data_IF_575304114036
#
_entry.id   IF_575304114036
#
_cell.length_a   1.000
_cell.length_b   1.000
_cell.length_c   1.000
_cell.angle_alpha   90.00
_cell.angle_beta   90.00
_cell.angle_gamma   90.00
#
_symmetry.space_group_name_H-M   'P 1'
#
loop_
_entity.id
_entity.type
_entity.pdbx_description
1 polymer ?
#
# COMPACT_ATOMS: atom_id res chain seq x y z
N UNK A 1 -37.82 46.00 1.58
CA UNK A 1 -36.48 45.41 1.36
C UNK A 1 -36.31 46.09 0.67
N UNK A 2 -35.15 46.76 0.54
CA UNK A 2 -34.17 47.92 0.12
C UNK A 2 -33.27 46.63 -0.83
N UNK A 3 -32.87 47.45 -2.02
CA UNK A 3 -31.76 46.85 -2.97
C UNK A 3 -30.67 46.17 -2.52
N UNK A 4 -29.89 47.04 -1.54
CA UNK A 4 -28.74 46.55 -0.97
C UNK A 4 -28.88 45.50 0.41
N UNK A 5 -29.90 45.62 0.92
CA UNK A 5 -30.52 44.57 2.04
C UNK A 5 -30.21 43.30 1.19
N UNK A 6 -30.43 43.40 -0.02
CA UNK A 6 -31.13 41.85 -0.84
C UNK A 6 -29.57 41.43 -1.26
N UNK A 7 -28.41 42.16 -1.76
CA UNK A 7 -26.83 41.97 -2.14
C UNK A 7 -26.25 41.26 -0.52
N UNK A 8 -26.39 42.13 0.41
CA UNK A 8 -26.04 41.63 1.48
C UNK A 8 -26.43 40.31 1.93
N UNK A 9 -27.77 40.12 2.31
CA UNK A 9 -28.30 38.83 2.46
C UNK A 9 -27.33 37.49 1.38
N UNK A 10 -27.37 37.64 -0.19
CA UNK A 10 -26.54 36.75 -0.63
C UNK A 10 -25.31 36.81 -0.27
N UNK A 11 -24.22 37.83 -0.16
CA UNK A 11 -22.97 37.72 0.45
C UNK A 11 -23.05 37.03 1.81
N UNK A 12 -23.78 37.47 2.71
CA UNK A 12 -23.69 36.77 3.79
C UNK A 12 -23.96 35.00 3.65
N UNK A 13 -24.86 34.75 2.81
CA UNK A 13 -25.20 33.58 2.25
C UNK A 13 -23.82 32.70 1.62
N UNK A 14 -23.35 33.29 1.01
CA UNK A 14 -22.31 32.64 0.09
C UNK A 14 -21.22 32.94 1.26
N UNK A 15 -20.89 33.54 2.33
CA UNK A 15 -19.48 33.59 3.22
C UNK A 15 -19.92 32.25 4.05
N UNK A 16 -21.36 31.92 4.14
CA UNK A 16 -21.61 30.57 4.95
C UNK A 16 -21.46 29.35 4.14
N UNK A 17 -21.70 29.29 3.31
CA UNK A 17 -21.16 28.21 2.19
C UNK A 17 -20.01 28.11 1.58
N UNK A 18 -19.40 28.79 1.76
CA UNK A 18 -17.81 28.53 2.20
C UNK A 18 -17.63 28.21 3.20
N UNK A 19 -17.78 28.90 3.55
CA UNK A 19 -17.53 28.14 5.89
C UNK A 19 -17.82 26.98 5.81
N UNK A 20 -18.85 26.55 5.45
CA UNK A 20 -19.60 24.61 5.53
C UNK A 20 -18.78 23.68 4.54
N UNK A 21 -18.58 24.56 3.44
CA UNK A 21 -17.61 23.39 2.61
C UNK A 21 -16.44 23.96 3.01
N UNK A 22 -15.55 24.35 3.57
CA UNK A 22 -14.29 24.57 4.19
C UNK A 22 -14.17 23.25 5.44
N UNK A 23 -15.96 23.44 6.13
CA UNK A 23 -15.95 22.68 7.55
C UNK A 23 -16.16 20.96 6.97
N UNK A 24 -16.64 21.03 5.96
CA UNK A 24 -17.09 19.51 5.85
C UNK A 24 -15.74 18.99 4.82
N UNK A 25 -14.61 19.57 4.42
CA UNK A 25 -13.63 19.21 3.69
C UNK A 25 -12.55 18.60 4.55
N UNK A 26 -12.46 19.98 5.89
CA UNK A 26 -11.74 19.49 7.25
C UNK A 26 -12.22 18.17 8.09
N UNK A 27 -13.46 17.91 8.26
CA UNK A 27 -14.28 17.08 8.62
C UNK A 27 -14.18 15.33 8.11
N UNK A 28 -13.97 15.63 6.68
CA UNK A 28 -13.92 14.39 5.54
C UNK A 28 -12.70 13.80 5.72
N UNK A 29 -12.21 13.17 5.97
CA UNK A 29 -10.42 12.87 6.23
C UNK A 29 -10.24 11.86 5.14
N UNK A 30 -10.62 12.36 4.15
CA UNK A 30 -10.51 11.53 2.53
C UNK A 30 -9.47 11.78 1.65
N UNK A 31 -8.89 12.85 2.23
CA UNK A 31 -7.57 13.33 1.55
C UNK A 31 -6.42 12.33 1.94
N UNK A 32 -6.67 10.98 1.59
CA UNK A 32 -5.11 10.28 1.67
C UNK A 32 -4.61 11.65 0.58
N UNK A 33 -3.83 12.35 0.84
CA UNK A 33 -3.14 12.91 -0.44
C UNK A 33 -1.74 11.76 -0.29
N UNK A 34 -0.99 11.56 -1.10
CA UNK A 34 0.14 9.83 -1.55
C UNK A 34 0.58 9.75 -0.27
N UNK A 35 0.54 8.17 -0.66
CA UNK A 35 1.86 8.20 0.49
C UNK A 35 2.50 8.34 1.48
N UNK A 36 2.48 8.56 2.98
CA UNK A 36 2.89 9.61 3.54
C UNK A 36 4.43 9.26 3.75
N UNK A 37 5.18 8.53 3.20
CA UNK A 37 6.21 7.92 2.95
C UNK A 37 7.02 8.46 1.67
N UNK A 38 6.41 8.97 0.79
CA UNK A 38 6.84 9.50 -0.48
C UNK A 38 8.90 10.08 -0.80
N UNK A 39 8.45 10.72 0.36
CA UNK A 39 10.06 11.69 0.92
C UNK A 39 10.75 10.26 1.12
N UNK A 40 10.66 9.44 1.82
CA UNK A 40 11.02 8.18 2.55
C UNK A 40 11.82 7.30 1.40
N UNK A 41 10.71 6.95 0.27
CA UNK A 41 10.89 6.44 -0.63
C UNK A 41 11.83 6.85 -1.80
N UNK A 42 11.67 7.95 -1.66
CA UNK A 42 12.97 9.16 -2.55
C UNK A 42 14.37 8.35 -2.03
N UNK A 43 14.47 9.09 -1.27
CA UNK A 43 15.56 8.28 -0.04
C UNK A 43 16.21 7.06 0.01
N UNK A 44 15.23 6.36 -0.22
CA UNK A 44 15.53 4.91 0.01
C UNK A 44 15.64 4.17 -1.75
N UNK A 45 15.39 5.08 -2.65
CA UNK A 45 15.00 4.33 -4.25
C UNK A 45 16.01 3.45 -4.80
N UNK A 46 17.71 3.80 -4.56
CA UNK A 46 18.45 3.27 -5.20
C UNK A 46 19.07 1.69 -4.31
N UNK A 47 18.62 1.96 -3.03
CA UNK A 47 18.26 0.31 -2.30
C UNK A 47 17.07 -0.44 -2.81
N UNK A 48 15.74 -0.01 -2.83
CA UNK A 48 14.83 -0.90 -3.58
C UNK A 48 15.28 -1.13 -5.05
N UNK A 49 15.57 0.15 -5.66
CA UNK A 49 16.51 -0.59 -7.24
C UNK A 49 17.08 -1.76 -7.23
N UNK A 50 18.64 -1.54 -6.47
CA UNK A 50 19.25 -2.56 -6.37
C UNK A 50 18.41 -4.11 -5.80
N UNK A 51 17.60 -4.16 -4.93
CA UNK A 51 17.10 -5.24 -4.60
C UNK A 51 16.24 -5.86 -5.34
N UNK A 52 15.74 -4.97 -6.17
CA UNK A 52 14.60 -5.27 -7.60
C UNK A 52 15.78 -5.94 -8.91
N UNK A 53 16.95 -5.59 -8.95
CA UNK A 53 17.88 -5.82 -9.82
C UNK A 53 18.48 -6.94 -9.30
N UNK A 54 18.63 -7.35 -8.12
CA UNK A 54 19.69 -8.95 -7.33
C UNK A 54 17.96 -9.93 -7.72
N UNK A 55 16.61 -9.34 -7.57
CA UNK A 55 15.69 -10.69 -8.17
C UNK A 55 15.94 -10.85 -9.95
N UNK A 56 16.15 -9.98 -10.56
CA UNK A 56 16.45 -10.46 -12.38
C UNK A 56 17.34 -11.34 -12.61
N UNK A 57 18.60 -10.60 -12.16
CA UNK A 57 19.97 -10.84 -12.16
C UNK A 57 20.66 -12.12 -11.53
N UNK A 58 19.63 -12.49 -10.66
CA UNK A 58 19.61 -13.79 -9.73
C UNK A 58 18.94 -14.64 -10.20
N UNK A 59 17.86 -14.51 -11.03
CA UNK A 59 16.68 -15.03 -11.48
C UNK A 59 16.38 -15.77 -9.87
N UNK A 60 15.83 -15.07 -9.33
CA UNK A 60 15.33 -15.57 -7.85
C UNK A 60 13.97 -14.62 -7.52
N UNK A 61 13.21 -15.16 -8.68
CA UNK A 61 11.62 -14.02 -8.73
C UNK A 61 10.93 -15.71 -8.47
N UNK A 62 9.90 -14.87 -6.98
CA UNK A 62 9.17 -15.94 -6.99
C UNK A 62 8.08 -16.20 -7.13
N UNK A 63 6.68 -16.94 -7.25
CA UNK A 63 5.92 -17.06 -8.28
C UNK A 63 4.96 -17.10 -6.85
N UNK A 64 3.63 -16.63 -7.00
CA UNK A 64 2.64 -16.20 -6.09
C UNK A 64 1.60 -16.35 -6.89
N UNK A 65 0.66 -17.60 -5.60
CA UNK A 65 -0.50 -18.22 -6.36
C UNK A 65 -1.53 -18.56 -5.73
N UNK A 66 -3.03 -17.76 -5.47
CA UNK A 66 -3.86 -17.89 -4.83
C UNK A 66 -4.48 -19.39 -4.84
N UNK A 67 -4.68 -20.52 -4.01
CA UNK A 67 -5.33 -21.28 -3.76
C UNK A 67 -6.30 -21.06 -2.78
N UNK A 68 -7.96 -21.02 -3.42
CA UNK A 68 -8.39 -21.07 -2.15
C UNK A 68 -9.10 -19.88 -1.24
N UNK A 69 -8.44 -19.79 -0.38
CA UNK A 69 -8.38 -18.74 0.96
C UNK A 69 -6.86 -18.59 1.53
N UNK A 70 -6.23 -18.64 0.78
CA UNK A 70 -4.51 -19.37 1.08
C UNK A 70 -3.71 -18.89 -0.12
N UNK A 71 -2.67 -17.95 0.00
CA UNK A 71 -1.70 -17.36 -0.44
C UNK A 71 -0.60 -18.06 -0.72
N UNK A 72 -0.06 -18.92 -1.37
CA UNK A 72 1.25 -20.08 -1.88
C UNK A 72 2.23 -18.34 -2.37
N UNK A 73 3.40 -18.35 -1.60
CA UNK A 73 4.42 -17.71 -2.41
C UNK A 73 5.92 -18.67 -2.41
N UNK A 74 5.85 -19.04 -3.58
CA UNK A 74 7.06 -20.33 -4.07
C UNK A 74 8.48 -19.21 -4.31
N UNK A 75 9.14 -19.27 -3.43
CA UNK A 75 10.30 -18.59 -3.75
C UNK A 75 11.60 -19.90 -4.43
N UNK A 76 12.66 -19.49 -4.67
CA UNK A 76 13.64 -19.92 -5.61
C UNK A 76 14.90 -20.86 -4.79
N UNK A 77 15.30 -19.71 -3.60
CA UNK A 77 16.14 -20.05 -2.63
C UNK A 77 15.17 -20.92 -1.20
N UNK A 78 15.84 -21.93 -0.85
CA UNK A 78 15.15 -22.55 0.58
C UNK A 78 14.95 -21.76 1.83
N UNK A 79 15.76 -20.56 2.32
CA UNK A 79 16.03 -20.40 3.16
C UNK A 79 15.84 -18.44 3.11
N UNK A 80 14.51 -17.82 3.47
CA UNK A 80 14.18 -16.67 2.92
C UNK A 80 13.78 -15.91 4.35
N UNK A 81 14.29 -14.94 4.49
CA UNK A 81 14.14 -14.37 5.73
C UNK A 81 13.69 -12.92 5.67
N UNK A 82 12.79 -12.19 5.93
CA UNK A 82 12.36 -10.98 5.47
C UNK A 82 10.75 -10.88 6.13
N UNK A 83 9.91 -10.00 5.23
CA UNK A 83 8.62 -8.95 5.50
C UNK A 83 8.14 -9.48 3.89
N UNK A 84 6.66 -9.56 4.16
CA UNK A 84 5.59 -9.27 3.42
C UNK A 84 4.72 -7.91 4.00
N UNK A 85 4.84 -6.99 2.68
CA UNK A 85 3.99 -5.51 3.19
C UNK A 85 2.66 -5.71 1.76
N UNK A 86 1.64 -5.68 2.64
CA UNK A 86 0.26 -6.00 1.97
C UNK A 86 -0.25 -4.15 2.02
N UNK A 87 -0.57 -3.92 0.89
CA UNK A 87 -0.67 -2.29 0.80
C UNK A 87 -2.36 -2.03 -0.07
N UNK A 88 -2.98 -1.84 0.29
CA UNK A 88 -4.43 -1.84 -0.04
C UNK A 88 -4.35 -0.29 -0.93
N UNK A 89 -4.83 -0.31 -2.54
CA UNK A 89 -5.13 0.91 -2.65
C UNK A 89 -6.35 1.65 -2.20
N UNK A 90 -7.12 1.21 -2.25
CA UNK A 90 -8.50 1.68 -1.89
C UNK A 90 -8.10 2.32 -0.19
N UNK A 91 -7.63 1.92 0.62
CA UNK A 91 -7.77 2.10 1.68
C UNK A 91 -6.59 1.87 2.49
N UNK A 92 -5.62 3.08 3.11
CA UNK A 92 -4.36 2.35 3.60
C UNK A 92 -4.15 1.72 4.85
N UNK A 93 -5.24 2.48 5.57
CA UNK A 93 -5.47 1.41 7.08
C UNK A 93 -5.52 0.26 7.43
N UNK A 94 -6.28 -0.46 6.13
CA UNK A 94 -5.71 -1.79 6.12
C UNK A 94 -4.47 -2.55 6.04
N UNK A 95 -3.73 -1.40 5.68
CA UNK A 95 -2.22 -2.06 4.99
C UNK A 95 -1.39 -2.87 6.47
N UNK A 96 -0.80 -4.00 5.98
CA UNK A 96 -0.17 -5.21 6.87
C UNK A 96 1.32 -5.41 6.67
N UNK A 97 2.09 -5.35 7.52
CA UNK A 97 3.26 -6.20 7.24
C UNK A 97 3.47 -7.27 8.18
N UNK A 98 3.92 -8.40 7.64
CA UNK A 98 3.99 -9.79 8.26
C UNK A 98 5.49 -10.16 7.89
N UNK A 99 6.15 -10.41 9.14
CA UNK A 99 7.67 -10.92 9.23
C UNK A 99 7.23 -12.69 8.74
N UNK A 100 8.48 -13.15 8.05
CA UNK A 100 8.19 -14.10 7.72
C UNK A 100 9.85 -14.50 7.77
N UNK A 101 10.21 -16.34 7.85
CA UNK A 101 10.89 -17.13 7.97
C UNK A 101 10.37 -18.35 7.07
N UNK A 102 11.14 -18.64 6.65
CA UNK A 102 10.85 -19.95 4.89
C UNK A 102 11.78 -21.03 6.05
N UNK A 103 11.64 -22.08 5.98
CA UNK A 103 12.72 -23.17 6.62
C UNK A 103 12.28 -24.11 4.97
N UNK A 104 11.97 -23.96 4.17
CA UNK A 104 11.85 -24.42 2.71
C UNK A 104 11.43 -23.61 1.45
N UNK A 105 11.02 -23.80 0.38
CA UNK A 105 10.70 -22.61 -0.44
C UNK A 105 9.34 -22.35 -1.06
N UNK A 106 8.48 -22.98 0.14
CA UNK A 106 6.74 -22.21 0.45
C UNK A 106 6.86 -21.32 1.72
N UNK A 107 6.31 -20.40 1.36
CA UNK A 107 5.36 -19.66 2.59
C UNK A 107 3.93 -19.59 1.99
N UNK A 108 3.05 -20.30 2.87
CA UNK A 108 1.54 -20.63 3.01
C UNK A 108 0.87 -19.76 3.66
N UNK A 109 0.04 -18.51 3.49
CA UNK A 109 -0.77 -17.47 4.26
C UNK A 109 -2.06 -18.06 4.34
N UNK A 110 -2.96 -18.05 5.44
CA UNK A 110 -4.02 -18.00 5.19
C UNK A 110 -4.80 -16.33 5.11
N UNK A 111 -5.63 -15.98 3.89
CA UNK A 111 -5.82 -15.02 3.71
C UNK A 111 -7.90 -14.18 4.25
N UNK A 112 -8.12 -15.77 4.89
CA UNK A 112 -9.36 -15.12 5.64
C UNK A 112 -9.22 -13.66 6.23
N UNK A 113 -8.46 -12.90 6.63
CA UNK A 113 -8.61 -12.14 7.65
C UNK A 113 -8.54 -11.13 6.41
N UNK A 114 -8.18 -11.01 5.21
CA UNK A 114 -8.17 -9.68 4.62
C UNK A 114 -9.67 -9.49 4.29
N UNK A 115 -9.51 -7.77 3.25
CA UNK A 115 -10.47 -7.51 3.12
C UNK A 115 -10.28 -8.18 1.34
N UNK A 116 -11.54 -8.38 0.32
CA UNK A 116 -11.69 -8.79 -0.40
C UNK A 116 -11.25 -7.74 -1.60
N UNK A 117 -10.57 -7.47 -3.10
CA UNK A 117 -10.33 -6.76 -4.04
C UNK A 117 -8.54 -6.64 -4.11
N UNK A 118 -8.40 -5.63 -4.69
CA UNK A 118 -7.04 -5.54 -5.21
C UNK A 118 -6.01 -4.78 -3.48
N UNK A 119 -5.13 -5.66 -3.70
CA UNK A 119 -3.97 -5.38 -2.60
C UNK A 119 -3.07 -5.06 -3.92
N UNK A 120 -1.46 -4.74 -3.33
CA UNK A 120 -0.09 -4.73 -3.58
C UNK A 120 0.45 -5.87 -2.44
N UNK A 121 1.12 -6.43 -3.25
CA UNK A 121 1.98 -7.33 -2.46
C UNK A 121 3.45 -6.76 -2.67
N UNK A 122 4.42 -6.43 -1.58
CA UNK A 122 5.30 -6.46 -1.55
C UNK A 122 6.38 -7.31 -0.54
N UNK A 123 7.32 -8.16 -1.32
CA UNK A 123 8.33 -9.10 -0.48
C UNK A 123 9.50 -8.76 -0.95
N UNK A 124 10.15 -7.82 0.51
CA UNK A 124 11.29 -7.79 1.30
C UNK A 124 11.92 -8.87 1.25
N UNK A 125 12.95 -9.09 1.05
CA UNK A 125 13.64 -10.66 1.86
C UNK A 125 15.61 -10.46 1.26
N UNK A 126 15.94 -11.52 2.14
CA UNK A 126 17.13 -11.80 2.34
C UNK A 126 17.19 -13.23 2.13
N UNK A 127 18.12 -13.58 1.59
CA UNK A 127 18.86 -14.89 0.90
C UNK A 127 20.02 -15.26 1.11
N UNK A 128 21.09 -15.77 1.32
CA UNK A 128 22.01 -16.24 0.73
C UNK A 128 22.48 -14.58 0.82
N UNK A 129 22.85 -13.76 1.60
CA UNK A 129 23.56 -12.91 2.20
C UNK A 129 23.34 -11.66 1.23
N UNK A 130 22.04 -11.86 -0.32
CA UNK A 130 21.51 -10.89 -1.13
C UNK A 130 20.06 -10.30 -0.52
N UNK A 131 20.12 -9.16 -0.37
CA UNK A 131 18.40 -8.18 0.14
C UNK A 131 17.79 -8.26 -1.74
N UNK A 132 16.47 -8.43 -1.36
CA UNK A 132 15.72 -8.92 -2.26
C UNK A 132 14.45 -8.45 -2.45
N UNK A 133 13.65 -7.70 -3.50
CA UNK A 133 12.23 -6.74 -3.42
C UNK A 133 12.08 -7.08 -4.36
N UNK A 134 10.56 -7.71 -4.08
CA UNK A 134 9.65 -8.13 -5.50
C UNK A 134 7.93 -7.65 -4.91
N UNK A 135 7.49 -7.25 -6.46
CA UNK A 135 6.19 -6.46 -6.26
C UNK A 135 4.99 -7.21 -7.46
N UNK A 136 3.75 -7.64 -6.97
CA UNK A 136 2.99 -8.49 -7.55
C UNK A 136 1.39 -7.43 -6.70
N UNK A 137 0.49 -7.56 -7.97
CA UNK A 137 -0.81 -7.15 -7.78
C UNK A 137 -1.64 -8.45 -7.74
N UNK A 138 -2.50 -8.53 -6.80
CA UNK A 138 -2.58 -10.08 -6.25
C UNK A 138 -4.47 -9.19 -6.02
N UNK A 139 -5.30 -10.11 -6.25
CA UNK A 139 -6.89 -10.10 -6.15
C UNK A 139 -7.32 -11.29 -5.28
N UNK A 140 -7.88 -11.15 -4.03
CA UNK A 140 -8.34 -11.81 -2.85
C UNK A 140 -9.88 -11.79 -3.02
#
# INVERSE_FOLDING_TARGET
MNWGTKIFLILAVFMLCIVAAGFYMVTQDTDSLEEDDYYEQGLNYDQAYEKKQNVLSMKETPTVELRKDTLYIHFVSKVNKGKLLFRKPSDSKLDRELPFQTTGNVLALPISTFDKGMWNLYVDWKSEGKDFLFEEHILF
#
